data_IF_534091121417
#
_entry.id   IF_534091121417
#
_cell.length_a   1.000
_cell.length_b   1.000
_cell.length_c   1.000
_cell.angle_alpha   90.00
_cell.angle_beta   90.00
_cell.angle_gamma   90.00
#
_symmetry.space_group_name_H-M   'P 1'
#
loop_
_entity.id
_entity.type
_entity.pdbx_description
1 polymer ?
#
# COMPACT_ATOMS: atom_id res chain seq x y z
N UNK A 1 5.90 1.20 17.81
CA UNK A 1 5.74 1.26 16.68
C UNK A 1 4.98 -0.31 16.38
N UNK A 2 3.48 -0.24 15.86
CA UNK A 2 2.84 -1.22 15.51
C UNK A 2 3.36 -1.57 14.42
N UNK A 3 4.66 -2.35 14.24
CA UNK A 3 4.70 -2.47 12.75
C UNK A 3 4.57 -4.03 12.17
N UNK A 4 3.78 -4.59 11.28
CA UNK A 4 3.51 -6.56 10.91
C UNK A 4 4.57 -6.06 9.99
N UNK A 5 5.43 -7.83 9.98
CA UNK A 5 6.22 -7.69 8.90
C UNK A 5 5.44 -9.00 7.75
N UNK A 6 5.62 -7.62 6.33
CA UNK A 6 4.81 -8.60 5.53
C UNK A 6 6.04 -9.16 4.35
N UNK A 7 5.03 -9.85 3.51
CA UNK A 7 5.84 -10.37 2.74
C UNK A 7 5.93 -9.65 1.36
N UNK A 8 7.02 -9.22 0.51
CA UNK A 8 7.14 -8.51 -0.89
C UNK A 8 7.28 -9.88 -1.57
N UNK A 9 6.47 -10.15 -2.73
CA UNK A 9 6.39 -11.30 -3.66
C UNK A 9 6.75 -10.74 -5.23
N UNK A 10 7.25 -11.16 -5.73
CA UNK A 10 6.95 -10.85 -7.35
C UNK A 10 7.12 -12.55 -8.38
N UNK A 11 6.55 -12.08 -9.12
CA UNK A 11 5.96 -12.84 -10.06
C UNK A 11 6.39 -12.43 -11.30
N UNK A 12 7.76 -13.41 -11.73
CA UNK A 12 8.33 -13.37 -12.98
C UNK A 12 7.60 -13.54 -14.21
N UNK A 13 6.78 -14.45 -14.34
CA UNK A 13 5.47 -15.02 -15.56
C UNK A 13 4.37 -13.13 -15.94
N UNK A 14 3.98 -12.90 -15.05
CA UNK A 14 3.58 -11.56 -15.34
C UNK A 14 4.47 -10.54 -15.09
N UNK A 15 5.46 -10.13 -14.52
CA UNK A 15 6.45 -9.51 -14.29
C UNK A 15 5.55 -7.99 -13.36
N UNK A 16 4.53 -9.04 -12.00
CA UNK A 16 3.77 -8.03 -11.38
C UNK A 16 4.51 -8.59 -9.82
N UNK A 17 4.27 -7.04 -9.23
CA UNK A 17 5.11 -7.57 -7.33
C UNK A 17 3.98 -7.07 -6.61
N UNK A 18 3.42 -7.49 -5.82
CA UNK A 18 2.66 -7.86 -4.50
C UNK A 18 3.08 -7.91 -3.39
N UNK A 19 2.27 -6.67 -2.60
CA UNK A 19 2.88 -6.21 -1.07
C UNK A 19 2.01 -7.00 -0.08
N UNK A 20 1.52 -7.88 0.70
CA UNK A 20 0.39 -7.97 1.28
C UNK A 20 -0.03 -7.51 2.57
N UNK A 21 -0.92 -6.82 2.07
CA UNK A 21 -1.50 -5.89 3.29
C UNK A 21 -2.44 -6.73 4.40
N UNK A 22 -1.72 -6.59 5.66
CA UNK A 22 -2.97 -7.19 6.90
C UNK A 22 -4.31 -7.11 6.79
N UNK A 23 -5.52 -7.69 6.74
CA UNK A 23 -6.97 -6.99 6.43
C UNK A 23 -6.82 -6.10 8.06
N UNK A 24 -6.39 -6.59 8.80
CA UNK A 24 -6.43 -5.69 10.02
C UNK A 24 -6.38 -4.00 9.68
N UNK A 25 -4.89 -4.22 9.01
CA UNK A 25 -4.47 -2.86 8.67
C UNK A 25 -5.53 -2.07 7.36
N UNK A 26 -5.55 -2.80 6.71
CA UNK A 26 -6.41 -2.69 4.94
C UNK A 26 -7.88 -2.02 6.16
N UNK A 27 -8.66 -2.70 7.17
CA UNK A 27 -9.34 -2.08 7.55
C UNK A 27 -9.72 -0.85 8.38
N UNK A 28 -8.38 -1.13 9.18
CA UNK A 28 -7.95 0.20 9.96
C UNK A 28 -8.20 1.77 8.64
N UNK A 29 -7.84 1.58 7.89
CA UNK A 29 -7.24 2.50 6.80
C UNK A 29 -8.95 2.94 6.06
N UNK A 30 -9.53 2.34 5.93
CA UNK A 30 -10.80 1.95 5.28
C UNK A 30 -10.80 2.08 3.88
N UNK A 31 -9.95 0.53 3.79
CA UNK A 31 -9.47 0.01 2.24
C UNK A 31 -10.31 -0.82 1.88
N UNK A 32 -11.10 -0.69 0.98
CA UNK A 32 -11.96 -1.84 0.29
C UNK A 32 -11.34 -2.51 -0.75
N UNK A 33 -11.82 -3.96 -1.72
CA UNK A 33 -11.74 -4.55 -2.46
C UNK A 33 -11.65 -3.39 -3.75
N UNK A 34 -10.60 -2.94 -4.35
CA UNK A 34 -10.74 -2.51 -5.60
C UNK A 34 -10.48 -0.97 -5.38
N UNK A 35 -10.54 -0.09 -4.25
CA UNK A 35 -10.42 1.10 -4.10
C UNK A 35 -9.07 1.35 -4.41
N UNK A 36 -8.57 2.90 -5.35
CA UNK A 36 -7.26 3.36 -5.60
C UNK A 36 -6.58 2.97 -4.46
N UNK A 37 -5.13 2.68 -4.66
CA UNK A 37 -4.06 3.40 -3.39
C UNK A 37 -3.09 4.08 -4.22
N UNK A 38 -2.41 5.34 -3.42
CA UNK A 38 -1.62 6.34 -3.78
C UNK A 38 -0.16 5.33 -2.77
N UNK A 39 0.62 5.30 -4.05
CA UNK A 39 1.77 5.29 -3.29
C UNK A 39 3.36 6.30 -3.65
N UNK A 40 3.88 6.37 -2.81
CA UNK A 40 4.86 7.87 -2.77
C UNK A 40 6.42 7.10 -2.37
N UNK A 41 7.14 7.37 -2.74
CA UNK A 41 8.64 6.59 -1.88
C UNK A 41 9.48 8.18 -1.05
N UNK A 42 9.17 7.46 0.32
CA UNK A 42 10.06 8.66 1.13
C UNK A 42 11.13 7.96 1.50
N UNK A 43 11.84 8.85 2.06
CA UNK A 43 12.91 8.31 3.08
C UNK A 43 12.86 8.79 4.63
N UNK A 44 12.66 8.31 5.18
CA UNK A 44 12.09 8.57 7.02
C UNK A 44 12.93 8.12 7.68
N UNK A 45 13.72 8.84 8.62
CA UNK A 45 15.09 8.65 9.64
C UNK A 45 16.43 7.32 9.18
N UNK A 46 16.21 7.76 8.05
CA UNK A 46 17.40 7.28 7.18
C UNK A 46 16.81 5.98 6.52
N UNK A 47 15.77 5.40 6.77
CA UNK A 47 15.40 4.40 6.20
C UNK A 47 14.33 5.27 4.91
N UNK A 48 14.51 3.93 3.56
CA UNK A 48 13.54 4.09 2.64
C UNK A 48 12.03 3.55 2.85
N UNK A 49 11.23 4.03 2.62
CA UNK A 49 9.77 3.65 2.81
C UNK A 49 8.64 4.10 1.75
N UNK A 50 7.84 3.34 1.48
CA UNK A 50 6.32 3.71 1.14
C UNK A 50 5.35 4.60 2.15
N UNK A 51 4.91 5.31 1.42
CA UNK A 51 3.93 6.00 2.32
C UNK A 51 2.34 5.71 1.48
N UNK A 52 1.58 5.51 2.11
CA UNK A 52 0.01 4.66 1.24
C UNK A 52 -0.80 5.39 1.53
N UNK A 53 -1.75 5.72 0.65
CA UNK A 53 -2.95 6.09 1.47
C UNK A 53 -3.96 6.14 0.07
N UNK A 54 -5.21 6.08 0.73
CA UNK A 54 -6.37 5.66 -0.51
C UNK A 54 -6.59 7.19 -1.29
N UNK A 55 -6.78 6.95 -1.82
CA UNK A 55 -7.45 8.11 -2.68
C UNK A 55 -8.46 8.65 -3.28
N UNK A 56 -9.06 9.17 -3.03
CA UNK A 56 -10.50 10.12 -3.41
C UNK A 56 -10.37 9.89 -4.62
N UNK A 57 -11.73 9.77 -5.52
CA UNK A 57 -12.47 9.34 -6.85
C UNK A 57 -12.26 11.09 -7.07
N UNK A 58 -11.61 12.15 -7.54
CA UNK A 58 -11.82 13.60 -8.01
C UNK A 58 -13.32 13.30 -8.54
N UNK A 59 -14.25 13.46 -8.19
CA UNK A 59 -15.68 13.76 -9.08
C UNK A 59 -14.91 14.78 -9.77
N UNK A 60 -15.46 14.65 -11.27
CA UNK A 60 -15.30 15.56 -12.16
C UNK A 60 -16.38 16.50 -12.00
N UNK A 61 -16.51 17.48 -11.68
CA UNK A 61 -17.86 18.74 -11.28
C UNK A 61 -17.97 19.34 -13.37
#
# INVERSE_FOLDING_TARGET
MNGETVKYQYYESNKRSFLTIPIKLANSLNWENGDDIGILFEIKDGQKGLFLWKREKKEEK
#
